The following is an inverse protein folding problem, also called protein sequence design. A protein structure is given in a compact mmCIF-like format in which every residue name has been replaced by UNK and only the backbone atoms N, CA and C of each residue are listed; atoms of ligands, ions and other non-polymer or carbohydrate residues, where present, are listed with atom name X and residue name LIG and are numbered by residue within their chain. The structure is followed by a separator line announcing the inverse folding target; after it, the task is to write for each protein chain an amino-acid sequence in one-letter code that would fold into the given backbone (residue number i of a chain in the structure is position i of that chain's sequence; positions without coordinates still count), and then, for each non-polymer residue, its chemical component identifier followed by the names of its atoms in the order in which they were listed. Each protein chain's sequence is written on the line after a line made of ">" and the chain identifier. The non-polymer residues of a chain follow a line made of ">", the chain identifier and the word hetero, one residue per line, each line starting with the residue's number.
data_IF_997439658626
#
_entry.id   IF_997439658626
#
_cell.length_a   1.000
_cell.length_b   1.000
_cell.length_c   1.000
_cell.angle_alpha   90.00
_cell.angle_beta   90.00
_cell.angle_gamma   90.00
#
_symmetry.space_group_name_H-M   'P 1'
#
loop_
_entity.id
_entity.type
_entity.pdbx_description
1 polymer ?
#
# COMPACT_ATOMS: atom_id res chain seq x y z
N UNK A 1 -1.30 10.76 1.64
CA UNK A 1 -0.33 10.55 1.86
C UNK A 1 -0.14 10.58 1.53
N UNK A 2 0.74 10.71 1.70
CA UNK A 2 1.80 10.36 1.38
C UNK A 2 2.26 10.57 0.96
N UNK A 3 2.84 10.09 0.76
CA UNK A 3 3.72 9.83 0.86
C UNK A 3 3.56 9.35 2.18
N UNK A 4 4.36 9.57 1.94
CA UNK A 4 4.84 9.26 2.74
C UNK A 4 4.02 8.81 3.61
N UNK A 5 4.29 9.63 4.43
CA UNK A 5 3.77 8.93 5.49
C UNK A 5 2.84 9.29 5.68
N UNK A 6 2.22 8.11 5.55
CA UNK A 6 0.79 8.25 5.61
C UNK A 6 0.14 9.17 6.29
N UNK A 7 -0.29 10.20 5.95
CA UNK A 7 -0.84 11.13 6.93
C UNK A 7 -2.07 10.04 7.68
N UNK A 8 -2.79 9.87 7.36
CA UNK A 8 -4.01 8.75 7.73
C UNK A 8 -3.15 8.25 9.08
N UNK A 9 -2.28 7.46 8.33
CA UNK A 9 -1.76 6.69 9.78
C UNK A 9 -0.79 7.39 11.02
N UNK A 10 0.03 8.58 10.28
CA UNK A 10 0.64 9.59 11.30
C UNK A 10 0.09 10.12 11.91
N UNK A 11 -1.95 10.59 11.93
CA UNK A 11 -2.17 10.90 13.20
C UNK A 11 -3.03 10.31 14.36
N UNK A 12 -2.69 8.82 13.76
CA UNK A 12 -2.99 8.13 15.08
C UNK A 12 -1.97 8.34 15.87
N UNK A 13 -2.17 7.90 17.43
CA UNK A 13 -1.39 7.79 18.42
C UNK A 13 -0.38 6.63 18.39
N UNK A 14 0.60 6.43 19.51
CA UNK A 14 1.37 5.31 19.14
C UNK A 14 0.77 4.21 19.78
N UNK A 15 0.20 4.43 20.69
CA UNK A 15 -0.95 3.43 20.97
C UNK A 15 -1.89 2.63 20.08
N UNK A 16 -2.68 3.64 19.62
CA UNK A 16 -3.93 3.70 18.52
C UNK A 16 -3.32 2.90 17.52
N UNK A 17 -2.02 3.02 17.01
CA UNK A 17 -1.60 2.71 15.59
C UNK A 17 -0.95 1.28 15.86
N UNK A 18 -0.02 1.23 17.24
CA UNK A 18 -0.10 -0.28 17.52
C UNK A 18 -1.37 -1.43 17.87
N UNK A 19 -2.71 -0.84 18.48
CA UNK A 19 -3.63 -1.38 18.78
C UNK A 19 -3.91 -1.88 17.21
N UNK A 20 -4.15 -1.35 16.68
CA UNK A 20 -4.93 -1.57 15.22
C UNK A 20 -3.57 -2.23 14.51
N UNK A 21 -2.85 -2.41 14.59
CA UNK A 21 -1.62 -2.87 13.76
C UNK A 21 -1.39 -4.36 14.51
N UNK A 22 -1.82 -5.08 15.56
CA UNK A 22 -1.78 -5.85 16.50
C UNK A 22 -3.08 -6.49 16.03
N UNK A 23 -4.61 -6.05 16.18
CA UNK A 23 -5.82 -6.00 15.36
C UNK A 23 -5.85 -6.99 13.94
N UNK A 24 -5.25 -6.25 13.03
CA UNK A 24 -4.63 -6.47 12.15
C UNK A 24 -4.10 -8.04 11.29
N UNK A 25 -3.01 -7.53 12.77
CA UNK A 25 -2.59 -9.21 12.35
C UNK A 25 -3.27 -10.68 13.27
N UNK A 26 -3.94 -10.39 14.05
CA UNK A 26 -4.51 -11.50 14.52
C UNK A 26 -5.34 -12.21 13.88
N UNK A 27 -5.94 -13.39 13.70
CA UNK A 27 -7.60 -13.95 13.34
C UNK A 27 -8.30 -12.84 13.70
N UNK A 28 -9.41 -12.88 12.90
CA UNK A 28 -10.94 -12.17 13.02
C UNK A 28 -11.23 -12.41 13.96
N UNK A 29 -11.70 -13.91 14.86
CA UNK A 29 -12.32 -14.40 16.23
C UNK A 29 -11.36 -13.73 17.15
N UNK A 30 -9.91 -13.42 17.18
CA UNK A 30 -9.26 -13.09 18.46
C UNK A 30 -9.49 -12.03 18.89
N UNK A 31 -9.90 -10.58 18.33
CA UNK A 31 -10.22 -9.55 18.68
C UNK A 31 -11.83 -9.21 18.81
N UNK A 32 -12.42 -10.26 18.61
CA UNK A 32 -13.48 -10.32 18.68
C UNK A 32 -14.72 -8.81 18.21
N UNK A 33 -14.76 -8.51 17.24
CA UNK A 33 -15.41 -7.80 16.29
C UNK A 33 -15.67 -6.06 17.05
N UNK A 34 -14.39 -5.52 17.52
CA UNK A 34 -14.13 -4.76 17.99
C UNK A 34 -14.63 -3.15 17.24
N UNK A 35 -15.95 -2.52 17.04
CA UNK A 35 -16.30 -1.95 16.21
C UNK A 35 -15.40 -0.55 15.71
N UNK A 36 -14.70 -0.11 17.48
CA UNK A 36 -13.93 1.35 17.28
C UNK A 36 -12.66 0.74 16.86
N UNK A 37 -12.08 -0.52 16.85
CA UNK A 37 -10.44 -0.60 16.42
C UNK A 37 -11.04 -0.54 14.88
N UNK A 38 -11.93 -1.55 14.62
CA UNK A 38 -12.00 -1.17 13.04
C UNK A 38 -12.52 -0.59 12.07
N UNK A 39 -13.25 0.74 12.98
CA UNK A 39 -13.67 1.96 12.09
C UNK A 39 -12.44 3.01 12.08
N UNK A 40 -11.70 2.85 13.35
CA UNK A 40 -10.52 3.76 12.85
C UNK A 40 -9.64 3.49 12.30
N UNK A 41 -9.39 2.45 12.11
CA UNK A 41 -8.35 1.67 11.18
C UNK A 41 -8.82 1.93 9.50
N UNK A 42 -10.05 2.00 9.15
CA UNK A 42 -10.80 1.68 8.43
C UNK A 42 -10.82 3.33 7.58
N UNK A 43 -11.17 4.34 8.64
CA UNK A 43 -10.89 5.81 8.89
C UNK A 43 -9.35 6.28 8.11
N UNK A 44 -8.11 5.55 8.80
CA UNK A 44 -7.27 5.71 8.62
C UNK A 44 -6.63 5.21 6.99
N UNK A 45 -6.95 4.19 6.94
CA UNK A 45 -6.93 3.57 5.35
C UNK A 45 -7.62 3.83 4.36
N UNK A 46 -8.88 4.40 5.04
CA UNK A 46 -9.24 5.51 3.48
C UNK A 46 -8.44 6.85 3.60
N UNK A 47 -7.94 7.36 4.44
CA UNK A 47 -7.68 9.28 4.08
C UNK A 47 -6.01 8.36 4.04
N UNK A 48 -5.25 7.30 4.13
CA UNK A 48 -3.93 7.14 3.18
C UNK A 48 -4.12 7.11 2.09
N UNK A 49 -5.78 6.90 1.73
CA UNK A 49 -5.56 6.11 -0.38
C UNK A 49 -6.32 6.96 -0.96
N UNK A 50 -6.75 8.04 -0.07
CA UNK A 50 -6.92 9.51 -0.59
C UNK A 50 -5.39 10.18 -0.78
N UNK A 51 -5.02 10.72 -0.18
CA UNK A 51 -3.64 11.67 0.33
C UNK A 51 -2.95 10.67 -0.88
N UNK A 52 -2.54 9.57 -1.02
CA UNK A 52 -1.78 9.04 -1.99
C UNK A 52 -2.02 9.05 -3.51
N UNK A 53 -3.55 9.24 -3.65
CA UNK A 53 -3.76 8.49 -5.02
C UNK A 53 -4.14 10.54 -5.07
N UNK A 54 -3.91 11.41 -4.73
CA UNK A 54 -3.98 12.74 -4.36
C UNK A 54 -1.98 13.18 -4.67
N UNK A 55 -1.20 12.50 -4.60
CA UNK A 55 -0.28 12.20 -4.36
C UNK A 55 0.42 12.32 -6.14
N UNK A 56 -0.33 10.92 -6.55
CA UNK A 56 0.15 10.47 -7.74
C UNK A 56 -0.78 11.02 -8.68
N UNK A 57 -1.47 11.64 -8.94
CA UNK A 57 -2.21 12.75 -9.45
C UNK A 57 -1.79 13.98 -9.53
N UNK A 58 -0.61 14.44 -9.03
CA UNK A 58 -0.28 15.91 -8.91
C UNK A 58 1.13 16.35 -8.94
N UNK A 59 1.88 14.94 -8.44
CA UNK A 59 3.14 14.85 -9.01
C UNK A 59 3.80 13.98 -9.77
N UNK A 60 4.77 13.66 -10.73
CA UNK A 60 4.87 12.86 -11.48
C UNK A 60 5.56 11.41 -10.80
N UNK A 61 4.78 10.33 -11.26
CA UNK A 61 5.25 9.33 -10.05
C UNK A 61 6.34 8.73 -10.34
N UNK A 62 7.27 8.95 -11.17
CA UNK A 62 8.68 8.58 -11.91
C UNK A 62 9.52 10.03 -11.15
N UNK A 63 9.24 10.16 -10.21
CA UNK A 63 10.44 11.39 -9.45
C UNK A 63 9.95 11.03 -7.90
N UNK A 64 8.83 9.96 -7.81
CA UNK A 64 8.56 10.22 -6.37
C UNK A 64 8.75 9.20 -5.11
N UNK A 65 9.41 9.43 -4.37
CA UNK A 65 10.20 9.03 -3.31
C UNK A 65 9.28 8.40 -1.85
N UNK A 66 8.85 7.19 -2.18
CA UNK A 66 7.92 6.87 -0.52
C UNK A 66 8.73 6.84 0.71
N UNK A 67 9.93 6.36 0.50
CA UNK A 67 10.66 5.71 1.46
C UNK A 67 12.05 5.94 1.27
N UNK A 68 13.38 6.11 2.37
CA UNK A 68 14.37 6.04 1.95
C UNK A 68 15.13 4.59 1.72
N UNK A 69 14.33 3.91 1.58
CA UNK A 69 14.73 2.53 1.31
C UNK A 69 14.03 1.81 -0.14
N UNK A 70 13.65 2.94 -0.99
CA UNK A 70 12.90 2.49 -2.34
C UNK A 70 13.97 2.01 -3.04
N UNK A 71 15.07 2.25 -2.95
CA UNK A 71 16.50 1.41 -3.91
C UNK A 71 16.09 0.04 -3.42
N UNK A 72 16.43 -0.52 -2.17
CA UNK A 72 16.70 -1.64 -1.75
C UNK A 72 14.96 -2.46 -2.09
N UNK A 73 13.66 -1.64 -1.75
CA UNK A 73 12.40 -2.26 -1.79
C UNK A 73 12.58 -2.82 -2.94
N UNK A 74 12.73 -1.70 -3.70
CA UNK A 74 12.70 -2.14 -5.53
C UNK A 74 13.11 -3.19 -5.77
N UNK A 75 14.53 -3.11 -5.71
CA UNK A 75 15.54 -4.22 -5.93
C UNK A 75 14.82 -5.79 -5.06
N UNK A 76 14.44 -5.98 -4.68
CA UNK A 76 14.48 -6.98 -3.53
C UNK A 76 13.28 -7.44 -4.07
N UNK A 77 11.94 -6.61 -4.41
CA UNK A 77 10.73 -7.30 -4.98
C UNK A 77 10.46 -7.37 -5.99
N UNK A 78 11.57 -6.74 -7.09
CA UNK A 78 11.85 -7.13 -8.35
C UNK A 78 12.36 -8.95 -8.42
N UNK A 79 13.29 -8.87 -7.65
CA UNK A 79 14.59 -9.86 -7.18
C UNK A 79 13.49 -11.34 -7.44
N UNK A 80 12.62 -10.68 -6.28
CA UNK A 80 11.48 -12.22 -5.47
C UNK A 80 10.14 -12.38 -6.91
N UNK A 81 9.75 -11.21 -7.47
CA UNK A 81 8.37 -11.59 -8.45
C UNK A 81 9.12 -10.77 -9.69
N UNK A 82 10.10 -11.03 -10.38
CA UNK A 82 9.96 -10.87 -11.76
C UNK A 82 9.35 -10.75 -12.90
N UNK A 83 8.17 -11.59 -12.75
CA UNK A 83 7.42 -11.42 -13.85
C UNK A 83 5.97 -10.81 -13.04
N UNK A 84 5.46 -10.27 -12.37
CA UNK A 84 4.35 -9.76 -11.38
C UNK A 84 4.06 -8.75 -12.52
N UNK A 85 2.90 -8.84 -13.22
CA UNK A 85 2.40 -7.52 -13.72
C UNK A 85 1.72 -6.81 -12.66
N UNK A 86 1.89 -5.37 -13.29
CA UNK A 86 1.84 -4.51 -12.00
C UNK A 86 0.68 -3.79 -12.43
N UNK A 87 0.66 -3.91 -13.16
CA UNK A 87 -0.61 -2.54 -14.38
C UNK A 87 -1.97 -3.03 -13.43
N UNK A 88 -2.42 -4.48 -13.38
CA UNK A 88 -3.48 -5.37 -13.26
C UNK A 88 -2.91 -6.44 -12.07
N UNK A 89 -2.90 -6.27 -10.90
CA UNK A 89 -2.72 -7.55 -9.81
C UNK A 89 -4.56 -8.40 -9.69
N UNK A 90 -4.34 -9.65 -9.68
CA UNK A 90 -5.13 -10.86 -9.67
C UNK A 90 -5.19 -10.81 -7.96
N UNK A 91 -6.26 -10.74 -7.66
CA UNK A 91 -6.04 -11.11 -5.99
C UNK A 91 -6.33 -12.68 -5.97
N UNK A 92 -6.36 -12.90 -6.77
CA UNK A 92 -6.26 -15.00 -6.65
C UNK A 92 -5.03 -15.14 -6.43
N UNK A 93 -4.25 -14.48 -7.79
CA UNK A 93 -2.76 -15.17 -7.43
C UNK A 93 -1.89 -14.30 -6.13
N UNK A 94 -2.83 -13.38 -6.02
CA UNK A 94 -1.57 -12.47 -4.85
C UNK A 94 -2.03 -13.66 -3.45
N UNK A 95 -3.50 -14.20 -3.43
CA UNK A 95 -3.29 -15.07 -2.01
C UNK A 95 -2.70 -16.32 -2.38
N UNK A 96 -2.66 -16.78 -3.12
CA UNK A 96 -1.95 -18.03 -3.11
C UNK A 96 -0.47 -18.93 -2.31
N UNK A 97 -1.20 -19.83 -2.37
CA UNK A 97 -0.34 -20.54 -1.40
C UNK A 97 1.42 -20.10 -1.91
N UNK A 98 1.74 -20.71 -3.39
CA UNK A 98 3.14 -19.49 -4.14
C UNK A 98 3.11 -18.70 -3.28
N UNK A 99 2.34 -17.78 -3.90
CA UNK A 99 2.38 -16.27 -3.81
C UNK A 99 3.05 -15.63 -1.94
N UNK A 100 2.16 -16.13 -1.02
CA UNK A 100 2.64 -16.12 0.27
C UNK A 100 4.14 -17.23 0.49
N UNK A 101 4.17 -17.87 -0.11
CA UNK A 101 5.75 -18.60 0.38
C UNK A 101 7.30 -17.52 0.03
N UNK A 102 6.31 -16.39 -1.20
CA UNK A 102 7.27 -15.99 -1.85
C UNK A 102 7.66 -14.19 -1.03
N UNK A 103 6.04 -14.05 -0.58
CA UNK A 103 5.75 -12.74 0.27
C UNK A 103 6.17 -12.67 1.19
N UNK A 104 5.86 -14.04 2.07
CA UNK A 104 6.43 -13.81 3.75
C UNK A 104 8.05 -13.80 4.21
N UNK A 105 9.05 -14.55 3.49
CA UNK A 105 10.18 -13.80 3.48
C UNK A 105 10.34 -12.84 3.25
N UNK A 106 10.12 -12.19 2.14
CA UNK A 106 10.09 -10.64 1.40
C UNK A 106 9.71 -9.91 2.35
N UNK A 107 8.69 -9.70 3.42
CA UNK A 107 8.10 -8.50 4.42
C UNK A 107 8.80 -9.04 5.46
N UNK A 108 8.96 -10.00 5.69
CA UNK A 108 10.27 -10.16 7.19
C UNK A 108 11.44 -9.34 6.90
N UNK A 109 12.02 -9.74 5.66
CA UNK A 109 13.52 -9.09 5.63
C UNK A 109 13.49 -7.37 6.01
N UNK A 110 12.48 -6.86 5.83
CA UNK A 110 12.17 -5.34 6.21
C UNK A 110 11.11 -5.38 7.55
N UNK A 111 11.43 -6.48 8.65
CA UNK A 111 11.12 -6.01 9.87
C UNK A 111 12.47 -5.28 10.55
N UNK A 112 11.81 -4.25 11.24
CA UNK A 112 12.57 -3.21 11.80
C UNK A 112 13.21 -1.99 11.11
N UNK A 113 13.27 -2.53 9.54
CA UNK A 113 13.93 -1.24 8.46
C UNK A 113 12.81 -0.49 7.83
N UNK A 114 11.35 -1.28 8.25
CA UNK A 114 10.61 -0.27 7.43
C UNK A 114 9.48 -0.33 9.09
N UNK A 115 9.05 0.90 9.42
CA UNK A 115 7.95 1.20 10.63
C UNK A 115 6.99 0.63 10.15
N UNK A 116 6.18 -0.43 10.74
CA UNK A 116 4.58 -0.80 10.74
C UNK A 116 4.77 -1.12 9.37
N UNK A 117 5.59 -1.79 9.22
CA UNK A 117 5.53 -2.65 7.90
C UNK A 117 4.72 -3.93 7.88
N UNK A 118 4.02 -4.63 8.50
CA UNK A 118 2.70 -5.50 8.54
C UNK A 118 1.43 -4.32 8.42
N UNK A 119 1.27 -3.48 8.45
CA UNK A 119 0.15 -2.66 9.10
C UNK A 119 -0.46 -2.73 7.78
N UNK A 120 -1.99 -3.04 8.27
CA UNK A 120 -2.99 -2.98 7.06
C UNK A 120 -3.31 -1.95 6.15
N UNK A 121 -3.05 -1.97 4.90
CA UNK A 121 -3.46 -0.73 4.42
C UNK A 121 -3.95 -1.02 3.25
N UNK A 122 -4.57 -0.25 2.00
CA UNK A 122 -5.57 -0.45 0.86
C UNK A 122 -4.21 -0.38 -0.36
N UNK A 123 -4.32 -1.20 -1.22
CA UNK A 123 -3.54 -1.43 -2.65
C UNK A 123 -4.96 -1.56 -3.94
N UNK A 124 -4.71 -0.95 -5.01
CA UNK A 124 -5.49 -0.88 -5.80
C UNK A 124 -4.92 -1.70 -6.96
N UNK A 125 -6.26 -2.96 -7.22
CA UNK A 125 -5.32 -3.86 -8.32
C UNK A 125 -5.45 -3.33 -9.41
N UNK A 126 -6.13 -2.57 -10.20
CA UNK A 126 -5.59 -2.27 -11.71
C UNK A 126 -5.03 -0.29 -11.48
N UNK A 127 -3.78 -0.19 -11.48
CA UNK A 127 -3.00 1.36 -11.68
C UNK A 127 -3.27 1.95 -12.20
N UNK A 128 -4.39 1.84 -13.01
CA UNK A 128 -5.25 3.07 -13.85
C UNK A 128 -6.00 3.56 -13.24
N UNK A 129 -6.54 2.65 -12.04
CA UNK A 129 -8.11 3.03 -11.48
C UNK A 129 -7.93 3.72 -10.48
N UNK A 130 -8.89 3.95 -9.75
CA UNK A 130 -8.86 4.77 -8.67
C UNK A 130 -9.59 3.75 -7.42
N UNK A 131 -9.57 4.38 -6.11
CA UNK A 131 -9.98 3.50 -5.12
C UNK A 131 -11.16 3.45 -4.83
N UNK A 132 -11.84 3.10 -5.56
CA UNK A 132 -13.12 2.64 -5.68
C UNK A 132 -13.20 0.59 -5.13
N UNK A 133 -14.67 0.61 -4.77
CA UNK A 133 -14.35 -0.71 -3.81
C UNK A 133 -13.83 -1.83 -4.87
N UNK A 134 -14.36 -2.00 -5.86
CA UNK A 134 -14.55 -3.06 -6.76
C UNK A 134 -12.61 -2.97 -7.48
N UNK A 135 -11.96 -2.27 -7.12
CA UNK A 135 -10.46 -2.22 -7.51
C UNK A 135 -9.51 -1.85 -6.00
N UNK A 136 -10.02 -2.09 -4.87
CA UNK A 136 -8.79 -1.81 -3.69
C UNK A 136 -9.45 -3.27 -2.93
N UNK A 137 -8.27 -3.88 -2.58
CA UNK A 137 -7.61 -5.02 -1.86
C UNK A 137 -6.77 -4.54 -0.63
N UNK A 138 -7.00 -4.93 0.74
CA UNK A 138 -6.03 -5.19 1.97
C UNK A 138 -4.66 -5.86 1.63
N UNK A 139 -3.86 -4.96 1.85
CA UNK A 139 -2.21 -5.52 2.12
C UNK A 139 -1.47 -4.98 3.54
N UNK A 140 -0.24 -5.38 3.33
CA UNK A 140 0.32 -4.76 4.93
C UNK A 140 1.19 -3.71 4.13
N UNK A 141 1.45 -2.96 4.98
CA UNK A 141 2.11 -1.55 4.25
C UNK A 141 3.79 -1.77 3.89
N UNK A 142 4.19 -2.68 3.79
CA UNK A 142 5.51 -3.27 2.99
C UNK A 142 5.01 -4.32 1.67
N UNK A 143 4.07 -4.33 1.46
CA UNK A 143 3.65 -5.41 0.17
C UNK A 143 3.33 -3.45 -0.84
N UNK A 144 2.47 -2.57 -0.17
CA UNK A 144 1.87 -1.31 -0.74
C UNK A 144 2.92 -0.93 -1.20
N UNK A 145 4.46 -0.14 0.03
CA UNK A 145 5.55 0.12 -0.60
C UNK A 145 6.44 -0.27 -1.92
N UNK A 146 6.21 -1.90 -1.53
CA UNK A 146 7.12 -2.57 -3.06
C UNK A 146 6.21 -2.47 -4.18
N UNK A 147 4.75 -2.68 -4.27
CA UNK A 147 4.38 -2.18 -5.35
C UNK A 147 3.67 -1.55 -6.39
N UNK A 148 3.44 -0.24 -5.38
CA UNK A 148 3.75 1.26 -5.86
C UNK A 148 4.88 2.29 -5.80
N UNK A 149 6.33 1.35 -5.44
CA UNK A 149 7.29 1.76 -5.79
C UNK A 149 8.07 1.41 -7.26
N UNK A 150 7.29 0.12 -7.28
CA UNK A 150 7.46 -0.23 -8.59
C UNK A 150 6.67 0.19 -9.52
N UNK A 151 5.13 0.71 -9.74
CA UNK A 151 4.64 1.16 -10.34
C UNK A 151 4.95 2.25 -10.59
N UNK A 152 5.01 3.26 -9.63
CA UNK A 152 5.80 4.64 -10.17
C UNK A 152 7.38 4.58 -11.08
N UNK A 153 7.94 3.39 -10.60
CA UNK A 153 9.26 3.23 -11.51
C UNK A 153 9.26 2.88 -12.94
N UNK A 154 7.71 1.78 -12.80
CA UNK A 154 7.67 1.41 -14.26
C UNK A 154 6.51 1.63 -15.44
N UNK A 155 6.44 3.19 -14.39
CA UNK A 155 5.11 4.14 -15.77
C UNK A 155 3.52 3.67 -15.60
N UNK A 156 3.50 2.76 -14.51
CA UNK A 156 1.82 2.00 -14.05
C UNK A 156 1.21 2.91 -13.84
N UNK A 157 1.73 4.22 -12.76
CA UNK A 157 0.70 5.25 -12.58
C UNK A 157 1.38 6.50 -13.45
N UNK A 158 1.28 6.28 -14.40
CA UNK A 158 1.50 7.19 -15.28
C UNK A 158 0.10 7.82 -16.08
N UNK A 159 -0.85 6.84 -16.08
CA UNK A 159 -2.25 7.59 -16.51
C UNK A 159 -2.90 8.20 -15.19
N UNK A 160 -2.80 8.06 -14.07
CA UNK A 160 -3.92 8.73 -12.97
C UNK A 160 -2.58 10.02 -13.22
N UNK A 161 -1.56 10.30 -13.15
CA UNK A 161 -0.80 11.75 -12.63
C UNK A 161 -1.18 12.46 -14.42
N UNK A 162 -1.45 11.69 -15.28
CA UNK A 162 -2.32 12.71 -16.52
C UNK A 162 -3.47 12.74 -16.79
N UNK A 163 -4.47 12.39 -16.32
CA UNK A 163 -5.73 12.52 -15.74
C UNK A 163 -5.49 13.74 -14.60
N UNK A 164 -5.25 13.22 -13.74
CA UNK A 164 -4.95 14.58 -12.90
C UNK A 164 -4.38 15.83 -12.91
N UNK A 165 -3.45 15.87 -13.74
CA UNK A 165 -2.74 17.30 -14.31
C UNK A 165 -4.44 17.52 -15.52
N UNK A 166 -5.01 17.32 -15.74
CA UNK A 166 -5.68 17.93 -17.05
C UNK A 166 -6.73 18.09 -16.23
N UNK A 167 -7.59 17.37 -15.03
CA UNK A 167 -8.50 17.88 -14.18
C UNK A 167 -8.33 19.02 -13.27
N UNK A 168 -6.98 19.04 -12.58
CA UNK A 168 -6.25 20.16 -12.13
C UNK A 168 -6.13 21.51 -12.84
N UNK A 169 -6.25 21.27 -14.64
CA UNK A 169 -5.87 22.81 -15.33
C UNK A 169 -7.54 23.32 -15.26
N UNK A 170 -9.05 22.74 -15.29
CA UNK A 170 -9.97 22.30 -15.87
C UNK A 170 -11.02 23.17 -14.76
#
# INVERSE_FOLDING_TARGET
>A
MAAAALPGLGALGPGEAAAAAQALALPAEAFGNDPRVELAWAQRALQHARVYFNLISSVDPKFLRLTPLDERIYAEFRGTFRELRLERLDPEELKSEAAKEKWRPFCLSFKGAVEDFNFGTLLRLDARGAYTEENTILATRIQFLAIEIARNREGCNEEIHRRGGKEGTG
#
